data_IF_416692593666
#
_entry.id   IF_416692593666
#
_cell.length_a   1.000
_cell.length_b   1.000
_cell.length_c   1.000
_cell.angle_alpha   90.00
_cell.angle_beta   90.00
_cell.angle_gamma   90.00
#
_symmetry.space_group_name_H-M   'P 1'
#
loop_
_entity.id
_entity.type
_entity.pdbx_description
1 polymer ?
#
# COMPACT_ATOMS: atom_id res chain seq x y z
N UNK A 1 -10.29 -10.02 -5.57
CA UNK A 1 -9.42 -8.68 -4.76
C UNK A 1 -8.37 -9.53 -4.31
N UNK A 2 -6.86 -8.74 -4.66
CA UNK A 2 -5.69 -9.15 -4.55
C UNK A 2 -5.19 -8.93 -2.87
N UNK A 3 -4.37 -9.21 -2.58
CA UNK A 3 -3.65 -10.15 -1.15
C UNK A 3 -2.86 -8.57 -1.02
N UNK A 4 -3.33 -8.41 -0.03
CA UNK A 4 -2.49 -7.00 1.17
C UNK A 4 -1.17 -7.36 1.42
N UNK A 5 -1.35 -8.83 1.79
CA UNK A 5 -0.18 -8.52 2.01
C UNK A 5 1.49 -9.13 1.53
N UNK A 6 0.78 -9.71 0.07
CA UNK A 6 1.59 -10.10 -0.62
C UNK A 6 2.24 -8.36 -1.46
N UNK A 7 1.07 -7.51 -1.40
CA UNK A 7 1.86 -5.95 -2.00
C UNK A 7 2.45 -5.54 -1.33
N UNK A 8 2.02 -5.56 -0.02
CA UNK A 8 3.31 -4.45 1.03
C UNK A 8 4.53 -5.53 1.30
N UNK A 9 5.06 -6.66 0.84
CA UNK A 9 6.27 -7.39 0.40
C UNK A 9 6.95 -6.88 -1.03
N UNK A 10 6.11 -6.70 -1.94
CA UNK A 10 6.50 -6.52 -3.19
C UNK A 10 6.76 -5.05 -3.19
N UNK A 11 6.12 -4.01 -2.79
CA UNK A 11 6.07 -2.26 -2.59
C UNK A 11 6.71 -1.31 -2.08
N UNK A 12 6.92 -2.16 -1.03
CA UNK A 12 7.86 -1.38 0.10
C UNK A 12 9.32 -1.38 -0.48
N UNK A 13 9.81 -0.04 -0.40
CA UNK A 13 10.86 0.58 -1.21
C UNK A 13 12.27 -0.16 -0.07
N UNK A 14 13.17 -0.60 -0.38
CA UNK A 14 14.63 -0.93 0.26
C UNK A 14 14.75 -0.53 1.84
N UNK A 15 14.94 1.28 1.65
CA UNK A 15 15.30 2.06 1.67
C UNK A 15 14.67 3.07 1.90
N UNK A 16 14.83 4.15 3.08
CA UNK A 16 14.12 5.75 2.80
C UNK A 16 15.27 6.40 3.85
N UNK A 17 14.71 7.60 3.29
CA UNK A 17 15.52 8.40 3.87
C UNK A 17 14.41 9.45 4.62
N UNK A 18 14.56 9.77 6.07
CA UNK A 18 13.34 10.50 6.47
C UNK A 18 13.71 12.02 7.52
N UNK A 19 13.22 12.23 7.63
CA UNK A 19 13.40 13.83 9.10
C UNK A 19 12.30 13.60 10.06
N UNK A 20 12.86 13.75 11.31
CA UNK A 20 12.33 13.78 12.53
C UNK A 20 12.82 14.60 13.47
N UNK A 21 11.97 14.97 14.39
CA UNK A 21 11.91 15.89 15.42
C UNK A 21 11.52 15.27 16.94
N UNK A 22 12.07 15.13 17.83
CA UNK A 22 12.12 14.90 18.78
C UNK A 22 12.00 15.94 19.44
N UNK A 23 10.92 16.17 20.44
CA UNK A 23 10.27 17.09 21.51
C UNK A 23 9.73 18.99 20.76
N UNK A 24 8.21 18.47 20.25
CA UNK A 24 7.12 19.65 20.53
C UNK A 24 6.63 19.07 21.46
N UNK A 25 6.33 19.08 22.43
CA UNK A 25 5.20 18.54 23.70
C UNK A 25 4.73 19.72 23.63
N UNK A 26 3.79 19.96 23.01
CA UNK A 26 2.47 21.03 22.91
C UNK A 26 1.80 21.79 22.03
N UNK A 27 2.70 21.90 20.89
CA UNK A 27 2.29 22.33 19.22
C UNK A 27 3.10 22.21 18.30
N UNK A 28 3.38 21.21 17.35
CA UNK A 28 3.42 21.27 15.93
C UNK A 28 2.69 19.74 15.34
N UNK A 29 2.07 19.82 14.78
CA UNK A 29 1.14 18.65 13.79
C UNK A 29 1.87 18.43 12.81
N UNK A 30 2.07 17.05 12.56
CA UNK A 30 0.62 16.67 12.28
C UNK A 30 0.59 15.07 11.78
N UNK A 31 -0.94 14.57 11.81
CA UNK A 31 -1.77 13.32 11.80
C UNK A 31 -2.58 12.75 12.76
N UNK A 32 -2.21 12.41 14.26
CA UNK A 32 -2.72 12.21 15.01
C UNK A 32 -1.67 12.63 16.48
N UNK A 33 -2.24 12.73 17.58
CA UNK A 33 -1.16 12.47 18.41
C UNK A 33 -0.10 11.15 18.63
N UNK A 34 0.53 11.30 18.29
CA UNK A 34 1.69 9.95 18.35
C UNK A 34 3.32 10.36 19.45
N UNK A 35 3.92 9.08 19.58
CA UNK A 35 4.85 9.45 20.36
C UNK A 35 5.98 10.50 19.54
N UNK A 36 6.04 10.47 18.22
CA UNK A 36 6.73 11.29 16.95
C UNK A 36 6.89 11.23 15.82
N UNK A 37 6.53 12.17 15.22
CA UNK A 37 6.42 12.15 13.67
C UNK A 37 7.57 11.96 12.61
N UNK A 38 7.44 10.93 11.43
CA UNK A 38 8.48 10.96 10.77
C UNK A 38 7.99 11.80 9.54
N UNK A 39 8.75 12.08 8.74
CA UNK A 39 8.69 13.05 7.34
C UNK A 39 9.53 12.10 6.17
N UNK A 40 9.04 11.21 5.57
CA UNK A 40 9.85 9.90 4.48
C UNK A 40 9.86 11.33 3.39
N UNK A 41 11.11 11.38 3.10
CA UNK A 41 11.35 11.92 2.14
C UNK A 41 11.78 11.25 0.71
N UNK A 42 12.16 11.62 -0.42
CA UNK A 42 12.17 11.22 -1.71
C UNK A 42 10.99 10.24 -2.38
N UNK A 43 11.19 10.12 -3.30
CA UNK A 43 10.28 9.02 -4.19
C UNK A 43 10.05 7.66 -3.78
N UNK A 44 8.88 7.36 -3.39
CA UNK A 44 8.60 6.07 -2.90
C UNK A 44 7.43 6.04 -2.54
N UNK A 45 7.19 4.75 -2.30
CA UNK A 45 5.85 4.80 -1.68
C UNK A 45 5.11 5.12 -0.22
N UNK A 46 6.45 5.18 0.45
CA UNK A 46 6.35 5.58 2.16
C UNK A 46 6.67 7.13 2.23
N UNK A 47 6.42 7.98 0.96
CA UNK A 47 6.87 9.44 0.79
C UNK A 47 5.62 10.24 1.60
N UNK A 48 6.20 10.81 2.95
CA UNK A 48 4.99 11.70 3.51
C UNK A 48 5.48 11.52 5.02
N UNK A 49 4.19 11.74 5.56
CA UNK A 49 4.17 12.12 6.81
C UNK A 49 3.73 11.12 7.87
N UNK A 50 4.50 10.19 8.66
CA UNK A 50 3.59 9.51 9.57
C UNK A 50 3.74 9.48 11.04
N UNK A 51 2.73 9.03 11.93
CA UNK A 51 3.18 8.61 13.01
C UNK A 51 3.43 7.63 13.36
N UNK A 52 4.73 8.00 14.53
CA UNK A 52 5.55 6.83 14.75
C UNK A 52 5.72 6.72 16.02
N UNK A 53 6.63 5.24 16.66
CA UNK A 53 6.31 4.82 17.95
C UNK A 53 7.43 3.91 18.08
N UNK A 54 8.56 3.91 19.25
CA UNK A 54 9.66 3.28 19.08
C UNK A 54 9.16 2.04 19.84
N UNK A 55 10.19 0.67 18.98
CA UNK A 55 9.63 -0.67 19.66
C UNK A 55 11.28 -1.57 20.17
N UNK A 56 11.90 -0.57 20.72
CA UNK A 56 13.25 -1.05 21.51
C UNK A 56 13.87 0.04 22.06
N UNK A 57 13.41 -0.22 23.38
CA UNK A 57 14.47 0.61 24.71
C UNK A 57 15.49 0.41 24.96
N UNK A 58 16.31 -0.31 25.02
CA UNK A 58 18.00 -0.42 24.58
C UNK A 58 18.44 0.49 23.75
N UNK A 59 17.64 1.05 22.76
CA UNK A 59 18.29 1.97 21.56
C UNK A 59 17.88 3.02 22.01
N UNK A 60 18.43 4.25 21.60
CA UNK A 60 18.63 5.54 21.51
C UNK A 60 18.01 6.42 20.38
N UNK A 61 16.81 7.29 20.63
CA UNK A 61 17.07 8.11 19.54
C UNK A 61 17.50 9.46 19.48
N UNK A 62 17.94 10.36 18.59
CA UNK A 62 18.49 11.45 18.90
C UNK A 62 17.91 12.99 18.91
N UNK A 63 17.58 13.98 19.33
CA UNK A 63 16.69 15.28 19.75
C UNK A 63 16.23 15.74 18.32
N UNK A 64 16.77 15.26 17.02
CA UNK A 64 16.33 15.66 15.50
C UNK A 64 17.40 15.16 14.78
N UNK A 65 17.26 14.60 14.11
CA UNK A 65 18.62 14.16 12.17
C UNK A 65 17.34 13.88 10.96
N UNK A 66 18.17 13.96 10.27
CA UNK A 66 17.91 12.58 9.01
C UNK A 66 18.74 11.64 9.35
N UNK A 67 17.86 10.68 8.82
CA UNK A 67 18.23 9.49 8.86
C UNK A 67 17.76 8.41 7.53
N UNK A 68 19.06 7.88 6.86
CA UNK A 68 18.63 6.43 6.43
C UNK A 68 18.01 5.32 7.11
N UNK A 69 17.13 4.53 6.47
CA UNK A 69 16.66 3.11 7.37
C UNK A 69 16.42 2.60 6.54
N UNK A 70 16.45 1.02 6.78
CA UNK A 70 16.39 -0.24 6.45
C UNK A 70 14.37 -0.41 6.74
N UNK A 71 13.90 -1.04 5.34
CA UNK A 71 11.79 -1.12 5.80
C UNK A 71 11.84 -2.57 6.11
N UNK A 72 11.50 -2.51 6.56
CA UNK A 72 10.24 -3.68 7.02
C UNK A 72 9.05 -3.69 7.16
N UNK A 73 8.13 -4.73 6.29
CA UNK A 73 6.95 -4.87 6.46
C UNK A 73 6.69 -5.68 8.08
N UNK A 74 5.71 -5.34 9.15
CA UNK A 74 5.41 -6.20 10.42
C UNK A 74 4.44 -7.56 9.89
N UNK A 75 4.73 -8.15 8.48
CA UNK A 75 3.78 -9.01 8.53
C UNK A 75 5.31 -9.96 7.63
N UNK A 76 6.17 -9.73 7.95
CA UNK A 76 7.55 -10.65 7.20
C UNK A 76 8.29 -10.82 7.96
N UNK A 77 9.32 -11.74 7.51
CA UNK A 77 10.57 -12.54 8.73
C UNK A 77 11.15 -11.57 8.81
N UNK A 78 11.82 -11.27 9.85
CA UNK A 78 12.84 -9.79 10.08
C UNK A 78 14.03 -11.03 9.80
N UNK A 79 15.30 -10.39 9.64
CA UNK A 79 16.70 -10.73 9.91
C UNK A 79 16.61 -11.16 11.29
N UNK A 80 17.30 -11.70 11.43
CA UNK A 80 18.11 -12.49 12.71
C UNK A 80 19.04 -11.56 13.39
N UNK A 81 19.53 -10.60 12.73
CA UNK A 81 20.52 -9.53 12.87
C UNK A 81 19.88 -8.25 13.67
N UNK A 82 18.03 -8.36 13.82
CA UNK A 82 17.23 -6.98 14.30
C UNK A 82 16.34 -7.76 15.49
N UNK A 83 16.79 -9.28 15.89
CA UNK A 83 15.52 -9.75 16.72
C UNK A 83 16.91 -10.45 18.22
N UNK A 84 16.34 -10.37 19.33
CA UNK A 84 16.30 -11.03 20.20
C UNK A 84 18.24 -10.27 20.34
N UNK A 85 18.24 -10.78 22.26
CA UNK A 85 19.51 -10.33 22.87
C UNK A 85 20.50 -10.35 22.33
N UNK A 86 21.19 -8.93 22.28
CA UNK A 86 22.44 -8.49 21.60
C UNK A 86 23.65 -8.33 22.72
N UNK A 87 23.38 -8.32 24.02
CA UNK A 87 24.75 -8.99 24.86
C UNK A 87 25.56 -9.29 25.00
N UNK A 88 25.79 -9.97 23.82
CA UNK A 88 27.29 -11.08 23.63
C UNK A 88 28.01 -10.23 22.50
N UNK A 89 27.35 -8.93 22.10
CA UNK A 89 28.62 -8.35 21.22
C UNK A 89 29.67 -7.98 21.92
N UNK A 90 30.54 -7.79 21.15
CA UNK A 90 32.07 -7.52 21.95
C UNK A 90 31.52 -5.43 22.39
N UNK A 91 31.28 -5.29 23.38
CA UNK A 91 31.48 -3.47 23.96
C UNK A 91 29.70 -3.20 24.29
N UNK A 92 28.72 -4.28 24.16
CA UNK A 92 27.77 -3.66 24.03
C UNK A 92 27.36 -4.13 25.60
N UNK A 93 26.38 -2.92 25.95
CA UNK A 93 26.01 -2.99 27.26
C UNK A 93 25.21 -4.13 27.85
N UNK A 94 25.04 -4.95 28.99
CA UNK A 94 24.46 -5.57 29.34
C UNK A 94 22.49 -5.42 29.50
N UNK A 95 21.96 -6.55 28.76
CA UNK A 95 20.34 -5.95 28.47
C UNK A 95 20.73 -5.46 27.30
N UNK A 96 21.23 -5.12 26.37
CA UNK A 96 21.37 -4.75 25.51
C UNK A 96 20.98 -5.89 24.47
N UNK A 97 19.56 -5.34 23.46
CA UNK A 97 18.74 -6.03 22.86
C UNK A 97 18.29 -5.27 21.60
N UNK A 98 17.72 -6.30 21.39
CA UNK A 98 16.94 -6.06 19.53
C UNK A 98 15.48 -6.53 19.57
N UNK A 99 14.47 -6.16 18.97
CA UNK A 99 12.99 -6.45 18.95
C UNK A 99 12.93 -8.15 19.32
N UNK A 100 12.69 -7.83 20.55
CA UNK A 100 12.71 -9.33 21.69
C UNK A 100 11.54 -10.13 21.38
N UNK A 101 10.68 -9.65 20.96
CA UNK A 101 8.99 -10.44 20.97
C UNK A 101 8.45 -10.01 19.23
N UNK A 102 9.36 -9.88 18.02
CA UNK A 102 8.96 -10.02 16.53
C UNK A 102 7.23 -10.65 16.98
N UNK A 103 6.71 -11.83 17.29
CA UNK A 103 5.91 -12.56 17.05
C UNK A 103 4.32 -11.48 17.88
N UNK A 104 4.19 -10.36 18.01
CA UNK A 104 3.63 -9.34 18.93
C UNK A 104 3.27 -8.49 17.80
N UNK A 105 3.43 -8.34 16.61
CA UNK A 105 3.59 -7.56 15.36
C UNK A 105 2.11 -7.15 15.24
N UNK A 106 1.72 -8.13 14.59
CA UNK A 106 -0.17 -8.52 14.70
C UNK A 106 -0.67 -7.61 15.88
N UNK A 107 -0.44 -7.94 17.13
CA UNK A 107 -0.74 -7.16 17.97
C UNK A 107 -0.40 -5.57 18.02
N UNK A 108 0.36 -5.16 17.88
CA UNK A 108 1.00 -3.89 17.07
C UNK A 108 0.26 -3.27 16.40
N UNK A 109 0.16 -3.78 15.30
CA UNK A 109 -0.80 -3.43 13.93
C UNK A 109 -2.18 -3.05 14.59
N UNK A 110 -2.86 -4.19 15.23
CA UNK A 110 -4.15 -3.61 15.81
C UNK A 110 -3.99 -2.86 16.92
N UNK A 111 -3.33 -2.31 17.30
CA UNK A 111 -3.08 -1.03 18.55
C UNK A 111 -3.15 0.11 18.12
N UNK A 112 -2.53 -0.22 16.46
CA UNK A 112 -2.00 1.39 15.53
C UNK A 112 -3.65 1.79 14.73
N UNK A 113 -4.28 0.69 14.88
CA UNK A 113 -5.77 1.07 14.27
C UNK A 113 -6.52 1.44 15.15
N UNK A 114 -6.53 1.73 16.53
CA UNK A 114 -7.47 1.87 17.14
C UNK A 114 -7.77 3.20 17.76
N UNK A 115 -7.21 4.35 16.84
CA UNK A 115 -7.48 5.97 17.53
C UNK A 115 -7.72 5.96 18.97
N UNK A 116 -6.86 5.49 19.78
CA UNK A 116 -6.61 5.21 21.28
C UNK A 116 -6.63 7.02 21.66
N UNK A 117 -5.38 7.87 21.31
CA UNK A 117 -5.40 9.11 21.86
C UNK A 117 -6.60 10.18 22.40
N UNK A 118 -7.09 10.53 23.34
CA UNK A 118 -7.84 11.56 23.66
C UNK A 118 -9.45 10.94 24.07
N UNK A 119 -9.25 9.22 23.85
CA UNK A 119 -10.68 8.55 24.24
C UNK A 119 -10.58 8.05 25.71
N UNK A 120 -11.64 8.59 26.47
CA UNK A 120 -11.45 7.18 27.44
C UNK A 120 -11.47 6.01 27.70
N UNK A 121 -10.32 5.67 28.97
CA UNK A 121 -10.24 3.96 28.72
C UNK A 121 -10.87 3.60 30.38
N UNK A 122 -11.95 2.29 29.72
CA UNK A 122 -12.31 2.02 30.97
C UNK A 122 -12.07 0.57 31.50
N UNK A 123 -11.57 -0.38 32.37
CA UNK A 123 -11.06 -1.52 33.63
C UNK A 123 -12.40 -2.33 32.74
N UNK A 124 -11.93 -3.58 33.15
CA UNK A 124 -13.17 -4.87 33.09
C UNK A 124 -14.18 -4.66 33.87
N UNK A 125 -13.95 -3.82 34.79
CA UNK A 125 -15.52 -3.42 36.14
C UNK A 125 -16.14 -2.48 35.49
N UNK A 126 -15.59 -1.71 34.46
CA UNK A 126 -16.32 -0.48 34.11
C UNK A 126 -16.05 0.84 34.78
N UNK A 127 -14.83 0.62 35.60
CA UNK A 127 -14.32 1.76 35.83
C UNK A 127 -13.44 2.73 35.38
N UNK A 128 -13.79 4.30 34.92
CA UNK A 128 -12.72 5.29 33.93
C UNK A 128 -11.39 4.81 34.80
N UNK A 129 -10.32 4.33 33.69
CA UNK A 129 -8.97 4.61 33.72
C UNK A 129 -8.30 5.99 33.55
N UNK A 130 -9.24 6.87 32.99
CA UNK A 130 -8.64 8.19 32.35
C UNK A 130 -8.70 8.19 30.94
N UNK A 131 -8.10 9.67 30.80
CA UNK A 131 -7.96 9.72 28.77
C UNK A 131 -6.93 8.93 28.41
N UNK A 132 -6.41 8.31 27.31
CA UNK A 132 -5.49 8.14 27.06
C UNK A 132 -4.65 8.83 26.32
N UNK A 133 -3.16 8.90 26.62
CA UNK A 133 -1.97 9.47 25.78
C UNK A 133 -1.18 9.06 24.96
N UNK A 134 -0.39 9.10 24.27
CA UNK A 134 0.73 9.30 23.45
C UNK A 134 1.78 7.72 24.35
N UNK A 135 1.51 8.73 25.13
CA UNK A 135 2.53 7.84 26.51
C UNK A 135 2.11 6.46 26.97
N UNK A 136 0.66 6.50 26.95
CA UNK A 136 0.26 5.06 27.23
C UNK A 136 0.31 4.10 26.51
N UNK A 137 0.36 4.64 25.25
CA UNK A 137 0.49 4.00 23.99
C UNK A 137 1.71 3.03 23.77
N UNK A 138 3.06 4.17 23.83
CA UNK A 138 4.08 3.76 23.64
C UNK A 138 4.45 2.93 24.67
N UNK A 139 4.36 3.32 26.14
CA UNK A 139 4.12 2.27 27.72
C UNK A 139 4.06 0.97 26.93
N UNK A 140 2.51 0.58 26.20
CA UNK A 140 2.08 -0.67 25.91
C UNK A 140 2.65 -1.64 25.04
N UNK A 141 3.31 -0.13 23.76
CA UNK A 141 3.92 -1.01 22.71
C UNK A 141 5.30 -1.59 23.52
N UNK A 142 6.17 -0.97 23.77
CA UNK A 142 7.42 -1.69 24.80
C UNK A 142 6.69 -2.65 25.57
N UNK A 143 6.09 -2.56 26.48
CA UNK A 143 5.30 -4.53 27.36
C UNK A 143 5.16 -5.68 25.97
N UNK A 144 4.46 -5.09 25.02
CA UNK A 144 4.14 -6.20 23.84
C UNK A 144 5.83 -6.70 23.57
N UNK A 145 6.16 -6.06 22.80
CA UNK A 145 7.48 -6.16 22.03
C UNK A 145 9.29 -6.67 22.28
N UNK A 146 9.34 -5.82 23.88
CA UNK A 146 10.51 -5.47 24.23
C UNK A 146 10.15 -6.21 25.54
N UNK A 147 11.75 -6.68 25.99
CA UNK A 147 12.10 -7.30 27.33
C UNK A 147 12.54 -6.24 28.65
N UNK A 148 12.91 -5.22 27.88
CA UNK A 148 13.17 -4.21 28.84
C UNK A 148 12.13 -3.20 28.73
N UNK A 149 11.59 -2.35 29.56
CA UNK A 149 10.39 -1.47 29.76
C UNK A 149 11.15 -0.09 30.20
N UNK A 150 11.84 0.53 29.72
CA UNK A 150 12.32 1.70 30.12
C UNK A 150 11.15 2.88 30.34
N UNK A 151 10.98 3.98 31.72
CA UNK A 151 10.37 5.03 31.66
C UNK A 151 10.34 6.32 31.31
N UNK A 152 11.93 6.70 30.24
CA UNK A 152 12.20 7.58 30.19
C UNK A 152 11.87 7.98 28.79
N UNK A 153 11.59 9.61 29.07
CA UNK A 153 10.78 10.38 27.84
C UNK A 153 9.63 9.82 26.97
N UNK A 154 8.98 9.02 27.84
CA UNK A 154 7.57 8.80 27.34
C UNK A 154 6.47 9.85 27.59
N UNK A 155 6.89 11.06 28.15
CA UNK A 155 5.65 11.80 28.34
C UNK A 155 4.57 11.57 29.67
N UNK A 156 3.69 12.29 29.73
CA UNK A 156 2.40 11.69 30.54
C UNK A 156 2.23 10.34 30.31
N UNK A 157 2.10 8.85 31.28
CA UNK A 157 1.31 7.66 31.21
C UNK A 157 0.82 7.24 32.35
N UNK A 158 0.24 6.48 32.25
CA UNK A 158 -0.51 6.13 33.90
C UNK A 158 -0.25 3.97 33.72
N UNK A 159 -0.23 3.63 34.09
CA UNK A 159 0.64 1.89 34.06
C UNK A 159 -0.57 1.34 34.03
N UNK A 160 -1.90 1.93 34.73
CA UNK A 160 -3.39 0.89 34.35
C UNK A 160 -4.09 0.83 32.89
N UNK A 161 -3.45 2.22 32.24
CA UNK A 161 -3.96 2.56 30.80
C UNK A 161 -3.21 1.58 29.80
N UNK A 162 -2.09 1.73 30.04
CA UNK A 162 -1.02 0.86 28.97
C UNK A 162 -1.49 -0.66 29.59
N UNK A 163 -1.35 -1.13 30.80
CA UNK A 163 -1.47 -2.87 30.89
C UNK A 163 -3.27 -2.94 30.76
N UNK A 164 -3.61 -1.93 30.30
CA UNK A 164 -5.28 -2.20 29.58
C UNK A 164 -5.09 -1.85 28.16
N UNK A 165 -4.46 -1.81 27.54
CA UNK A 165 -4.16 -1.48 25.95
C UNK A 165 -3.75 -2.71 25.60
N UNK A 166 -2.42 -3.26 26.24
CA UNK A 166 -2.25 -5.06 26.21
C UNK A 166 -3.27 -5.83 26.29
N UNK A 167 -3.92 -5.60 27.61
CA UNK A 167 -5.47 -6.59 27.72
C UNK A 167 -6.02 -6.64 26.75
N UNK A 168 -6.37 -5.27 26.18
CA UNK A 168 -7.49 -5.76 24.56
C UNK A 168 -6.62 -5.84 23.78
N UNK A 169 -5.67 -5.82 23.23
CA UNK A 169 -4.72 -6.42 21.78
C UNK A 169 -4.42 -7.74 22.01
N UNK A 170 -4.00 -8.53 23.43
CA UNK A 170 -3.99 -9.73 23.48
C UNK A 170 -5.38 -10.64 23.03
N UNK A 171 -6.24 -9.84 23.76
CA UNK A 171 -7.80 -10.25 23.67
C UNK A 171 -8.50 -10.35 22.59
N UNK A 172 -8.07 -9.22 21.39
CA UNK A 172 -8.30 -9.31 19.97
C UNK A 172 -7.65 -10.63 19.41
N UNK A 173 -6.46 -11.07 19.45
CA UNK A 173 -6.08 -12.70 19.27
C UNK A 173 -5.12 -12.13 18.31
N UNK A 174 -4.56 -13.21 17.67
CA UNK A 174 -3.51 -13.43 16.59
C UNK A 174 -4.04 -12.92 15.43
N UNK A 175 -3.23 -13.11 14.43
CA UNK A 175 -2.99 -12.91 12.91
C UNK A 175 -3.92 -11.70 12.41
N UNK A 176 -4.07 -10.54 13.35
CA UNK A 176 -4.45 -9.35 12.91
C UNK A 176 -3.85 -8.84 11.90
N UNK A 177 -4.98 -8.38 10.71
CA UNK A 177 -5.02 -8.04 9.09
C UNK A 177 -5.52 -6.77 9.14
N UNK A 178 -5.55 -5.52 9.15
CA UNK A 178 -5.81 -4.59 8.92
C UNK A 178 -6.93 -4.42 7.41
N UNK A 179 -8.35 -3.97 7.30
CA UNK A 179 -8.67 -3.72 5.97
C UNK A 179 -9.27 -2.20 6.02
N UNK A 180 -9.33 -1.45 4.81
CA UNK A 180 -9.28 -0.22 4.64
C UNK A 180 -10.15 0.24 5.31
N UNK A 181 -11.71 -0.35 5.50
CA UNK A 181 -12.87 -0.02 6.17
C UNK A 181 -12.14 -0.97 7.68
N UNK A 182 -12.37 0.07 8.65
CA UNK A 182 -11.98 -0.86 10.04
C UNK A 182 -12.84 -0.06 11.01
N UNK A 183 -13.46 -1.01 12.14
CA UNK A 183 -14.74 -0.66 12.82
C UNK A 183 -13.23 -1.20 14.35
N UNK A 184 -13.17 0.09 14.87
CA UNK A 184 -12.42 0.18 16.66
C UNK A 184 -13.38 -0.16 17.38
N UNK A 185 -11.65 -0.50 18.88
CA UNK A 185 -12.90 -1.40 19.61
C UNK A 185 -14.02 -0.02 20.16
N UNK A 186 -14.04 1.35 19.66
CA UNK A 186 -15.03 2.01 20.29
C UNK A 186 -16.20 2.56 19.28
N UNK A 187 -16.20 1.40 18.55
CA UNK A 187 -16.79 1.40 17.15
C UNK A 187 -17.70 2.57 16.41
N UNK A 188 -15.96 3.48 15.70
CA UNK A 188 -15.76 3.96 15.47
C UNK A 188 -15.29 3.29 13.99
N UNK A 189 -15.56 3.77 12.57
CA UNK A 189 -15.35 3.89 11.55
C UNK A 189 -13.80 4.54 10.96
N UNK A 190 -13.09 4.13 10.83
CA UNK A 190 -11.57 4.29 10.39
C UNK A 190 -11.20 3.67 9.13
N UNK A 191 -10.47 4.43 8.43
CA UNK A 191 -8.80 4.24 7.91
C UNK A 191 -8.35 2.82 8.41
N UNK A 192 -7.83 1.89 7.43
CA UNK A 192 -7.25 0.59 8.27
C UNK A 192 -5.70 1.50 7.76
N UNK A 193 -4.85 0.76 8.76
CA UNK A 193 -3.30 0.99 8.72
C UNK A 193 -2.49 -0.12 9.01
N UNK A 194 -1.32 -0.41 8.16
CA UNK A 194 -0.36 -1.48 8.24
C UNK A 194 0.91 -0.62 8.91
N UNK A 195 1.00 -1.51 9.64
CA UNK A 195 2.11 -0.78 10.67
C UNK A 195 3.60 -1.59 9.52
N UNK A 196 5.01 -0.28 9.74
CA UNK A 196 6.00 -0.50 8.73
C UNK A 196 7.18 -0.39 9.77
N UNK A 197 8.33 -0.77 9.47
CA UNK A 197 9.24 -1.46 10.59
C UNK A 197 10.56 -0.34 9.93
N UNK A 198 11.01 0.60 10.73
CA UNK A 198 12.25 1.63 10.56
C UNK A 198 12.99 1.05 10.91
N UNK A 199 14.50 0.76 10.45
CA UNK A 199 15.34 0.45 10.76
C UNK A 199 16.95 1.58 10.74
N UNK A 200 16.96 2.37 11.68
CA UNK A 200 17.99 3.85 11.16
C UNK A 200 19.28 2.99 10.74
N UNK A 201 20.38 3.46 10.03
CA UNK A 201 21.49 3.01 9.92
C UNK A 201 22.29 4.89 9.87
N UNK A 202 22.84 4.71 10.67
CA UNK A 202 23.52 5.75 11.13
C UNK A 202 25.19 5.90 10.35
N UNK A 203 25.91 5.03 9.96
CA UNK A 203 27.22 5.07 9.35
C UNK A 203 27.30 4.77 8.14
N UNK A 204 25.90 4.47 7.59
CA UNK A 204 26.12 3.89 6.07
C UNK A 204 27.38 2.71 5.91
N UNK A 205 26.92 2.21 4.73
CA UNK A 205 27.62 1.06 4.77
C UNK A 205 28.94 1.09 4.70
N UNK A 206 29.85 2.00 5.23
CA UNK A 206 31.21 1.88 5.03
C UNK A 206 32.07 1.95 6.52
N UNK A 207 32.34 0.66 6.67
CA UNK A 207 33.71 0.40 7.35
C UNK A 207 34.55 1.38 8.36
N UNK A 208 33.87 2.04 8.93
CA UNK A 208 34.64 2.02 10.77
C UNK A 208 34.59 0.21 11.41
N UNK A 209 35.65 -0.21 11.12
CA UNK A 209 36.23 -1.65 11.37
C UNK A 209 35.95 -1.59 12.98
N UNK A 210 35.49 -0.49 14.11
CA UNK A 210 35.18 -0.55 14.98
C UNK A 210 33.78 -0.51 15.73
N UNK A 211 33.02 -0.82 14.55
CA UNK A 211 31.29 -0.37 15.17
C UNK A 211 30.60 -1.84 15.48
N UNK A 212 30.72 -2.44 16.58
CA UNK A 212 30.28 -4.14 16.58
C UNK A 212 28.71 -4.23 16.51
N UNK A 213 27.73 -3.09 16.13
CA UNK A 213 26.36 -2.72 15.77
C UNK A 213 26.14 -1.59 14.82
N UNK A 214 25.55 -2.39 13.63
CA UNK A 214 25.41 -1.33 12.39
C UNK A 214 23.95 -0.85 12.32
N UNK A 215 23.28 -0.96 13.48
CA UNK A 215 22.12 -0.75 13.65
C UNK A 215 21.85 0.19 15.23
N UNK A 216 22.87 1.32 15.66
CA UNK A 216 22.71 2.05 16.67
C UNK A 216 21.99 3.13 16.89
N UNK A 217 20.76 3.15 16.58
CA UNK A 217 19.83 4.31 16.61
C UNK A 217 18.49 3.19 16.84
N UNK A 218 17.43 3.43 17.39
CA UNK A 218 16.11 3.48 17.68
C UNK A 218 15.31 2.74 16.40
N UNK A 219 14.53 1.26 16.58
CA UNK A 219 13.81 1.12 15.37
C UNK A 219 12.85 1.37 15.96
N UNK A 220 12.28 2.00 14.60
CA UNK A 220 10.53 2.28 14.69
C UNK A 220 8.97 1.85 14.10
N UNK A 221 8.07 1.64 14.22
CA UNK A 221 6.99 1.58 13.81
C UNK A 221 5.86 2.59 13.40
N UNK A 222 5.71 2.74 12.10
CA UNK A 222 5.45 3.48 11.35
C UNK A 222 3.78 3.16 10.85
N UNK A 223 2.93 3.89 11.23
CA UNK A 223 1.67 3.79 10.27
C UNK A 223 1.78 3.89 9.17
N UNK A 224 1.01 3.45 8.35
CA UNK A 224 0.72 3.89 6.67
C UNK A 224 -0.47 3.61 7.25
N UNK A 225 -1.14 4.18 5.98
CA UNK A 225 -2.95 4.24 5.90
C UNK A 225 -3.24 3.57 4.55
N UNK A 226 -4.33 2.91 4.66
CA UNK A 226 -4.69 1.82 3.73
C UNK A 226 -5.45 3.10 2.47
N UNK A 227 -5.41 2.80 1.19
CA UNK A 227 -6.45 3.17 0.01
C UNK A 227 -6.87 1.77 -1.07
N UNK A 228 -7.84 2.22 -2.14
CA UNK A 228 -8.01 1.87 -2.62
C UNK A 228 -8.19 2.18 -3.91
N UNK A 229 -8.32 1.05 -5.09
CA UNK A 229 -8.37 2.03 -6.63
C UNK A 229 -9.09 0.86 -7.43
N UNK A 230 -9.85 1.09 -8.07
CA UNK A 230 -10.69 0.40 -9.12
C UNK A 230 -11.08 1.11 -10.27
N UNK A 231 -12.21 0.54 -11.03
CA UNK A 231 -13.42 0.05 -11.10
C UNK A 231 -13.59 -1.12 -11.94
N UNK A 232 -13.98 -0.84 -12.95
CA UNK A 232 -14.44 -1.41 -14.39
C UNK A 232 -13.97 -1.48 -15.41
N UNK A 233 -14.05 -3.09 -16.26
CA UNK A 233 -13.41 -2.89 -17.60
C UNK A 233 -15.03 -3.78 -18.29
N UNK A 234 -15.06 -3.32 -19.68
CA UNK A 234 -15.75 -3.25 -20.16
C UNK A 234 -15.88 -3.18 -21.65
N UNK A 235 -17.17 -4.24 -22.20
CA UNK A 235 -17.23 -4.11 -24.13
C UNK A 235 -17.68 -3.14 -24.59
N UNK A 236 -17.23 -2.10 -25.12
CA UNK A 236 -17.47 -1.12 -25.45
C UNK A 236 -17.83 -0.87 -27.00
N UNK A 237 -19.12 -0.93 -27.03
CA UNK A 237 -19.80 -1.84 -28.57
C UNK A 237 -19.85 -0.69 -29.17
N UNK A 238 -19.10 0.25 -29.13
CA UNK A 238 -19.45 1.50 -30.26
C UNK A 238 -18.34 1.97 -30.41
N UNK A 239 -17.19 1.89 -29.61
CA UNK A 239 -15.65 2.05 -29.55
C UNK A 239 -15.09 3.89 -29.65
N UNK A 240 -16.06 4.20 -28.44
CA UNK A 240 -15.77 5.54 -28.39
C UNK A 240 -15.37 5.62 -27.06
N UNK A 241 -14.91 5.07 -26.22
CA UNK A 241 -14.14 5.41 -24.89
C UNK A 241 -14.96 5.67 -23.63
N UNK A 242 -16.09 5.27 -23.61
CA UNK A 242 -17.04 6.23 -22.99
C UNK A 242 -18.13 4.76 -22.60
N UNK A 243 -18.47 4.97 -21.23
CA UNK A 243 -19.02 3.43 -20.53
C UNK A 243 -20.60 3.88 -21.22
N UNK A 244 -21.46 3.54 -21.99
CA UNK A 244 -22.41 3.80 -22.44
C UNK A 244 -23.71 2.86 -21.72
N UNK A 245 -24.51 3.10 -21.51
CA UNK A 245 -25.95 2.26 -21.16
C UNK A 245 -26.19 1.03 -22.50
N UNK A 246 -25.84 0.04 -21.55
CA UNK A 246 -26.36 -1.07 -21.98
C UNK A 246 -24.94 -2.31 -22.84
N UNK A 247 -23.82 -1.38 -22.29
CA UNK A 247 -22.59 -1.80 -22.62
C UNK A 247 -22.16 -2.79 -21.20
N UNK A 248 -21.75 -3.84 -21.04
CA UNK A 248 -21.97 -4.94 -20.24
C UNK A 248 -19.90 -5.36 -19.83
N UNK A 249 -19.60 -5.69 -18.59
CA UNK A 249 -18.69 -5.47 -18.44
C UNK A 249 -18.17 -6.87 -18.43
N UNK A 250 -16.98 -6.98 -18.80
CA UNK A 250 -15.84 -8.03 -19.07
C UNK A 250 -15.37 -8.99 -18.19
N UNK A 251 -15.83 -9.85 -17.81
CA UNK A 251 -15.19 -10.79 -16.64
C UNK A 251 -13.92 -11.78 -17.12
N UNK A 252 -13.26 -11.84 -16.35
CA UNK A 252 -11.62 -12.46 -16.18
C UNK A 252 -10.39 -11.64 -17.18
N UNK A 253 -10.54 -10.49 -17.18
CA UNK A 253 -9.54 -9.26 -17.59
C UNK A 253 -8.53 -9.72 -16.49
N UNK A 254 -7.47 -9.90 -16.54
CA UNK A 254 -5.80 -9.55 -16.14
C UNK A 254 -5.85 -7.94 -15.89
N UNK A 255 -5.82 -7.56 -14.16
CA UNK A 255 -5.41 -6.17 -13.94
C UNK A 255 -3.94 -6.24 -13.39
N UNK A 256 -2.69 -5.36 -13.52
CA UNK A 256 -1.79 -5.59 -12.62
C UNK A 256 -1.91 -4.03 -12.33
N UNK A 257 -1.20 -4.16 -11.19
CA UNK A 257 -0.71 -2.47 -10.79
C UNK A 257 0.69 -2.75 -10.39
N UNK A 258 0.88 -1.72 -10.89
CA UNK A 258 2.57 -0.91 -11.43
C UNK A 258 2.94 -0.16 -9.88
N UNK A 259 4.07 0.11 -9.51
CA UNK A 259 4.52 0.85 -8.48
C UNK A 259 5.93 1.15 -8.51
N UNK A 260 6.59 2.32 -8.77
CA UNK A 260 7.95 2.54 -8.01
C UNK A 260 8.83 1.82 -7.09
N UNK A 261 9.03 0.86 -7.87
CA UNK A 261 10.02 -0.55 -6.71
C UNK A 261 11.39 0.19 -6.71
N UNK A 262 12.27 0.83 -7.71
CA UNK A 262 13.30 0.58 -7.70
C UNK A 262 14.23 2.57 -6.91
N UNK A 263 12.98 3.31 -6.92
CA UNK A 263 13.00 4.32 -6.03
C UNK A 263 13.39 5.77 -7.43
N UNK A 264 13.69 5.21 -8.43
CA UNK A 264 13.90 6.40 -9.89
C UNK A 264 13.31 7.52 -9.97
N UNK A 265 11.71 7.31 -9.62
CA UNK A 265 10.71 8.40 -9.69
C UNK A 265 9.84 8.10 -10.93
N UNK A 266 9.83 6.70 -11.76
CA UNK A 266 8.82 6.39 -12.67
C UNK A 266 8.82 5.24 -12.28
N UNK A 267 7.30 4.89 -12.86
CA UNK A 267 6.35 3.60 -12.75
C UNK A 267 6.90 3.02 -14.02
N UNK A 268 7.14 2.22 -13.77
CA UNK A 268 7.60 1.37 -15.71
C UNK A 268 6.49 0.03 -15.63
N UNK A 269 6.22 -0.22 -16.70
CA UNK A 269 5.37 -1.61 -17.38
C UNK A 269 5.67 -2.78 -16.22
N UNK A 270 7.02 -3.13 -15.96
CA UNK A 270 7.77 -4.31 -15.47
C UNK A 270 7.83 -4.38 -14.13
N UNK A 271 7.39 -3.28 -13.40
CA UNK A 271 7.56 -3.02 -12.04
C UNK A 271 5.80 -3.35 -11.04
N UNK A 272 5.43 -4.49 -11.66
CA UNK A 272 4.42 -5.31 -11.03
C UNK A 272 3.97 -5.16 -9.65
N UNK A 273 3.49 -4.60 -9.00
CA UNK A 273 3.50 -5.08 -7.61
C UNK A 273 2.13 -5.82 -6.81
N UNK A 274 0.80 -5.96 -7.95
CA UNK A 274 -0.08 -6.71 -7.99
C UNK A 274 -0.51 -7.19 -8.98
N UNK A 275 -1.13 -8.22 -9.15
CA UNK A 275 -2.05 -8.83 -9.88
C UNK A 275 -3.75 -8.98 -9.55
N UNK A 276 -4.87 -8.82 -10.19
CA UNK A 276 -6.17 -9.18 -10.20
C UNK A 276 -6.73 -9.51 -10.85
N UNK A 277 -7.94 -9.83 -11.19
CA UNK A 277 -9.13 -10.13 -12.30
C UNK A 277 -10.35 -9.90 -11.75
N UNK A 278 -10.64 -9.22 -13.41
CA UNK A 278 -12.27 -8.66 -12.96
C UNK A 278 -13.24 -9.59 -12.79
N UNK A 279 -14.27 -9.33 -12.34
CA UNK A 279 -15.27 -10.36 -11.92
C UNK A 279 -16.46 -10.74 -12.75
N UNK A 280 -17.61 -11.24 -12.61
CA UNK A 280 -18.88 -11.70 -13.38
C UNK A 280 -19.11 -10.26 -14.34
N UNK A 281 -19.14 -9.16 -13.55
CA UNK A 281 -19.75 -8.38 -13.55
C UNK A 281 -18.69 -6.95 -14.42
N UNK A 282 -17.63 -7.43 -14.50
CA UNK A 282 -16.60 -6.17 -15.24
C UNK A 282 -15.42 -5.68 -14.13
N UNK A 283 -15.92 -6.14 -12.64
CA UNK A 283 -15.36 -5.01 -11.59
C UNK A 283 -13.97 -5.62 -10.79
N UNK A 284 -13.15 -5.26 -10.78
CA UNK A 284 -11.92 -5.28 -9.95
C UNK A 284 -11.56 -4.11 -8.77
N UNK A 285 -11.07 -4.84 -8.08
CA UNK A 285 -10.50 -3.81 -6.86
C UNK A 285 -8.89 -4.28 -6.14
N UNK A 286 -8.14 -2.68 -5.58
CA UNK A 286 -6.77 -3.19 -5.11
C UNK A 286 -7.08 -2.66 -4.06
N UNK A 287 -6.72 -3.18 -2.84
CA UNK A 287 -6.65 -2.40 -1.54
C UNK A 287 -5.12 -2.19 -1.67
N UNK A 288 -4.24 -1.04 -0.88
CA UNK A 288 -3.11 -0.61 -1.45
C UNK A 288 -2.54 0.18 -0.16
N UNK A 289 -1.42 0.60 0.12
CA UNK A 289 -1.27 2.17 1.02
C UNK A 289 -0.84 2.78 0.53
N UNK A 290 -1.27 4.22 0.87
CA UNK A 290 -1.61 5.24 0.14
C UNK A 290 0.00 5.44 -1.21
N UNK A 291 0.09 6.25 -1.60
CA UNK A 291 0.96 6.21 -2.95
C UNK A 291 0.69 6.41 -4.34
N UNK A 292 1.52 6.40 -5.31
CA UNK A 292 1.46 6.33 -6.95
C UNK A 292 1.31 5.31 -7.15
N UNK A 293 0.57 4.94 -8.20
CA UNK A 293 0.25 3.73 -8.79
C UNK A 293 0.28 4.35 -10.23
N UNK A 294 0.15 2.76 -10.98
CA UNK A 294 -0.27 2.98 -12.19
C UNK A 294 -0.92 1.72 -12.70
N UNK A 295 -2.04 1.28 -13.36
CA UNK A 295 -3.00 0.33 -13.70
C UNK A 295 -2.52 -0.62 -15.04
N UNK A 296 -2.24 -1.18 -15.39
CA UNK A 296 -2.05 -2.04 -16.69
C UNK A 296 -3.61 -2.91 -17.17
N UNK A 297 -3.79 -3.10 -17.76
CA UNK A 297 -5.51 -3.57 -18.71
C UNK A 297 -4.80 -4.70 -19.98
N UNK A 298 -4.91 -5.99 -19.22
CA UNK A 298 -4.10 -7.19 -20.73
C UNK A 298 -4.80 -7.00 -21.49
N UNK A 299 -4.74 -6.94 -22.89
CA UNK A 299 -6.24 -7.44 -24.00
C UNK A 299 -7.09 -8.35 -23.34
N UNK A 300 -7.90 -8.68 -23.43
CA UNK A 300 -9.21 -9.48 -23.02
C UNK A 300 -9.16 -10.61 -24.26
N UNK A 301 -9.66 -12.09 -23.96
CA UNK A 301 -9.22 -13.08 -25.19
C UNK A 301 -10.89 -12.74 -26.01
N UNK A 302 -10.74 -12.25 -27.09
CA UNK A 302 -11.51 -12.19 -28.40
C UNK A 302 -11.89 -10.90 -28.38
N UNK A 303 -11.24 -10.21 -27.55
CA UNK A 303 -11.25 -8.43 -28.05
C UNK A 303 -10.11 -7.92 -29.14
N UNK A 304 -10.04 -7.17 -29.29
CA UNK A 304 -9.01 -6.58 -31.28
C UNK A 304 -8.21 -5.76 -30.51
N UNK A 305 -8.94 -4.68 -29.59
CA UNK A 305 -8.22 -3.34 -29.05
C UNK A 305 -8.83 -2.48 -28.16
N UNK A 306 -8.24 -1.78 -27.10
CA UNK A 306 -8.60 -1.02 -26.16
C UNK A 306 -9.34 -0.13 -26.99
N UNK A 307 -10.20 0.44 -26.25
CA UNK A 307 -11.06 1.86 -26.60
C UNK A 307 -9.93 3.01 -26.40
N UNK A 308 -10.46 4.26 -27.05
CA UNK A 308 -9.77 5.61 -27.16
C UNK A 308 -9.99 5.62 -25.58
N UNK A 309 -8.62 6.44 -25.12
CA UNK A 309 -8.55 7.00 -23.82
C UNK A 309 -9.04 8.09 -23.57
N UNK A 310 -9.38 8.50 -21.84
CA UNK A 310 -9.51 10.05 -21.90
C UNK A 310 -10.65 10.65 -22.29
N UNK A 311 -11.23 10.12 -22.72
CA UNK A 311 -12.40 10.45 -23.73
C UNK A 311 -13.98 11.49 -22.93
N UNK A 312 -14.51 12.37 -23.58
CA UNK A 312 -15.36 13.00 -23.01
C UNK A 312 -14.84 14.53 -21.73
N UNK A 313 -15.61 14.21 -20.36
CA UNK A 313 -14.96 14.84 -19.68
C UNK A 313 -15.55 14.48 -18.46
N UNK A 314 -15.96 13.38 -18.28
CA UNK A 314 -16.12 12.77 -16.78
C UNK A 314 -15.35 11.33 -16.74
N UNK A 315 -14.26 11.60 -16.17
CA UNK A 315 -13.28 10.19 -15.46
C UNK A 315 -13.75 9.38 -15.17
N UNK A 316 -15.11 9.53 -13.89
CA UNK A 316 -15.67 8.20 -13.69
C UNK A 316 -16.25 7.36 -14.92
N UNK A 317 -16.89 7.81 -16.19
CA UNK A 317 -17.36 7.11 -17.08
C UNK A 317 -16.66 6.93 -18.29
N UNK A 318 -15.05 7.35 -18.38
CA UNK A 318 -14.23 6.96 -19.67
C UNK A 318 -13.27 5.78 -19.10
N UNK A 319 -12.40 5.91 -20.39
CA UNK A 319 -11.51 5.01 -20.63
C UNK A 319 -10.13 5.34 -20.44
N UNK A 320 -9.19 4.99 -18.80
CA UNK A 320 -7.96 4.62 -18.86
C UNK A 320 -6.97 4.20 -20.14
N UNK A 321 -7.68 3.82 -20.73
CA UNK A 321 -6.50 2.47 -21.82
C UNK A 321 -6.16 1.48 -21.23
N UNK A 322 -5.50 0.94 -22.18
CA UNK A 322 -4.65 -0.30 -21.69
C UNK A 322 -3.42 0.07 -20.43
N UNK A 323 -3.20 1.13 -20.21
CA UNK A 323 -2.49 1.77 -19.05
C UNK A 323 -2.83 2.77 -18.91
N UNK A 324 -3.16 3.04 -17.47
CA UNK A 324 -3.58 4.38 -16.68
C UNK A 324 -2.54 5.58 -17.04
N UNK A 325 -2.89 6.90 -16.72
CA UNK A 325 -2.08 7.52 -16.33
C UNK A 325 -1.56 7.61 -14.66
N UNK A 326 -0.34 8.38 -13.93
CA UNK A 326 -0.01 8.10 -12.48
C UNK A 326 -0.89 8.24 -11.60
N UNK A 327 -1.89 7.68 -10.99
CA UNK A 327 -2.66 7.35 -9.65
C UNK A 327 -1.88 7.91 -8.72
N UNK A 328 -2.02 9.37 -7.53
CA UNK A 328 -1.94 9.52 -6.38
C UNK A 328 -2.41 9.46 -5.24
N UNK A 329 -2.49 8.58 -4.50
CA UNK A 329 -3.46 8.16 -3.31
C UNK A 329 -2.87 8.51 -1.93
N UNK A 330 -3.57 9.32 -1.30
CA UNK A 330 -3.57 9.83 -0.16
C UNK A 330 -4.31 8.64 0.68
N UNK A 331 -4.05 8.54 2.16
CA UNK A 331 -4.35 7.42 3.09
C UNK A 331 -6.25 8.14 2.60
N UNK A 332 -6.88 6.80 3.02
CA UNK A 332 -8.38 6.52 3.37
C UNK A 332 -8.96 7.19 1.93
N UNK A 333 -8.19 7.49 0.44
CA UNK A 333 -9.04 7.40 -0.99
C UNK A 333 -9.18 6.00 -0.96
N UNK A 334 -10.49 6.14 -1.97
CA UNK A 334 -11.03 5.50 -2.88
C UNK A 334 -11.46 5.73 -3.81
N UNK A 335 -10.65 5.55 -4.41
CA UNK A 335 -10.59 5.86 -6.81
C UNK A 335 -11.14 4.96 -7.02
N UNK A 336 -12.30 5.90 -7.98
CA UNK A 336 -13.31 3.96 -8.62
C UNK A 336 -13.33 4.80 -9.81
N UNK A 337 -12.11 5.54 -10.50
CA UNK A 337 -12.23 6.16 -11.96
C UNK A 337 -11.29 5.52 -12.80
N UNK A 338 -10.64 4.39 -12.45
CA UNK A 338 -9.62 3.80 -13.19
C UNK A 338 -10.23 2.93 -13.96
N UNK A 339 -10.56 2.94 -15.20
CA UNK A 339 -11.11 1.59 -15.93
C UNK A 339 -11.23 1.28 -17.81
N UNK A 340 -11.53 -0.03 -18.08
CA UNK A 340 -10.83 -0.19 -19.17
C UNK A 340 -12.08 -0.62 -20.27
N UNK A 341 -12.01 0.24 -21.30
CA UNK A 341 -13.21 -0.25 -22.17
C UNK A 341 -12.65 -1.45 -23.23
N UNK A 342 -12.74 -2.04 -23.37
CA UNK A 342 -12.41 -3.06 -24.98
C UNK A 342 -13.46 -3.13 -26.18
N UNK A 343 -13.03 -3.28 -27.42
CA UNK A 343 -14.03 -3.57 -28.35
C UNK A 343 -13.19 -3.92 -29.67
N UNK A 344 -14.21 -4.58 -30.53
CA UNK A 344 -13.95 -6.04 -31.50
C UNK A 344 -14.03 -4.90 -32.74
N UNK A 345 -12.89 -5.27 -33.67
CA UNK A 345 -12.92 -4.86 -35.07
C UNK A 345 -13.90 -5.28 -36.07
N UNK A 346 -14.83 -5.14 -36.64
CA UNK A 346 -15.54 -5.25 -38.17
C UNK A 346 -14.58 -5.22 -39.22
N UNK A 347 -14.65 -6.88 -39.62
CA UNK A 347 -13.78 -7.08 -41.12
C UNK A 347 -14.48 -6.56 -42.18
N UNK A 348 -14.61 -6.07 -43.28
CA UNK A 348 -15.14 -5.84 -44.55
C UNK A 348 -14.06 -5.69 -45.67
N UNK A 349 -14.60 -7.30 -46.28
CA UNK A 349 -13.90 -7.43 -47.28
C UNK A 349 -14.33 -9.06 -47.80
N UNK A 350 -14.12 -9.43 -49.42
CA UNK A 350 -14.03 -10.93 -49.55
C UNK A 350 -13.35 -11.54 -51.00
N UNK A 351 -13.97 -11.16 -52.02
CA UNK A 351 -12.97 -11.54 -53.34
C UNK A 351 -13.80 -10.97 -54.44
N UNK A 352 -12.62 -10.38 -54.90
CA UNK A 352 -13.01 -9.69 -56.51
C UNK A 352 -12.29 -10.44 -57.56
N UNK A 353 -13.80 -11.20 -58.06
CA UNK A 353 -13.64 -11.95 -59.12
C UNK A 353 -13.68 -11.47 -60.27
N UNK A 354 -13.08 -12.47 -61.48
CA UNK A 354 -13.42 -12.01 -62.95
C UNK A 354 -14.69 -12.40 -63.37
N UNK A 355 -15.80 -11.78 -63.64
CA UNK A 355 -17.07 -11.68 -63.85
C UNK A 355 -17.37 -12.64 -65.44
N UNK A 356 -16.85 -13.97 -65.74
CA UNK A 356 -16.99 -14.42 -67.13
C UNK A 356 -18.22 -14.46 -68.45
N UNK A 357 -19.21 -14.73 -67.24
CA UNK A 357 -20.50 -15.02 -67.36
C UNK A 357 -21.70 -13.70 -67.77
N UNK A 358 -21.14 -12.57 -67.21
CA UNK A 358 -21.80 -11.22 -67.15
C UNK A 358 -22.98 -11.33 -66.35
N UNK A 359 -23.48 -11.98 -65.48
CA UNK A 359 -24.04 -12.17 -64.56
C UNK A 359 -24.00 -11.53 -63.54
N UNK A 360 -22.97 -11.10 -63.03
CA UNK A 360 -22.69 -9.62 -61.49
C UNK A 360 -23.30 -10.58 -60.42
N UNK A 361 -22.64 -11.85 -60.55
CA UNK A 361 -22.74 -13.08 -59.17
C UNK A 361 -21.38 -13.44 -58.98
N UNK A 362 -20.67 -13.66 -57.92
CA UNK A 362 -19.48 -14.82 -57.41
C UNK A 362 -20.20 -15.66 -58.26
N UNK A 363 -19.58 -16.57 -59.06
CA UNK A 363 -20.02 -18.12 -59.30
C UNK A 363 -18.88 -18.89 -59.16
N UNK A 364 -19.64 -20.18 -58.84
CA UNK A 364 -18.16 -21.71 -58.46
C UNK A 364 -17.46 -21.78 -59.64
N UNK A 365 -16.28 -21.51 -59.06
CA UNK A 365 -15.07 -21.31 -60.43
C UNK A 365 -14.62 -20.16 -60.58
N UNK A 366 -15.25 -19.12 -60.67
CA UNK A 366 -14.86 -17.23 -61.05
C UNK A 366 -13.31 -17.61 -60.62
N UNK A 367 -12.50 -17.20 -61.10
CA UNK A 367 -11.39 -16.77 -60.75
C UNK A 367 -10.91 -15.32 -59.98
N UNK A 368 -10.19 -14.93 -59.30
CA UNK A 368 -10.14 -13.79 -58.56
C UNK A 368 -8.82 -13.20 -59.46
N UNK A 369 -8.91 -11.59 -59.46
CA UNK A 369 -8.36 -10.63 -60.02
C UNK A 369 -7.40 -10.75 -59.19
N UNK A 370 -5.90 -10.67 -59.26
CA UNK A 370 -4.47 -10.61 -58.36
C UNK A 370 -4.04 -8.84 -58.64
N UNK A 371 -4.10 -8.29 -57.62
CA UNK A 371 -3.38 -6.96 -57.08
C UNK A 371 -4.57 -5.83 -57.58
N UNK A 372 -5.82 -6.53 -57.81
CA UNK A 372 -7.12 -5.46 -57.77
C UNK A 372 -6.91 -4.35 -56.67
N UNK A 373 -7.09 -3.14 -56.67
CA UNK A 373 -6.64 -1.92 -56.09
C UNK A 373 -8.19 -2.04 -55.30
N UNK A 374 -7.89 -2.07 -54.26
CA UNK A 374 -9.33 -1.83 -53.28
C UNK A 374 -9.28 -0.78 -52.44
N UNK A 375 -10.34 0.39 -52.38
CA UNK A 375 -10.54 1.25 -51.68
C UNK A 375 -11.54 1.20 -50.53
N UNK A 376 -11.07 1.38 -49.46
CA UNK A 376 -12.40 1.66 -48.63
C UNK A 376 -12.40 3.15 -48.70
N UNK A 377 -13.37 3.45 -48.80
CA UNK A 377 -13.89 5.13 -48.56
C UNK A 377 -14.93 5.05 -47.72
N UNK A 378 -15.22 6.65 -46.46
CA UNK A 378 -15.94 6.90 -45.92
C UNK A 378 -17.12 7.48 -46.29
#
# INVERSE_FOLDING_TARGET
>A
MADLLSLLNSSLPDEVTFDFEQFQTGNATFGKDSYFDVDITGNSLLAGQHDAYCIDTDRFIEDSGTLTAKVYSTYETLPDGLIGDQSTLPGAPAGFGNIEKPENFDLLNWILNQCFIGKELFDSNNNSLGTITYGDIQRAIWELIDDENSTQNLGPFDQDRADRIQELAEANGENFVPSFEYTTFFGEQVTGQVGVILVPDSDGFDDDSNDPNPFDRQFMIIGVELAKLGDFVWDDLNANGIQDAGEEGIEGVTVNLLADIDGDGVIENDEIVDTTTTDADGNYEFEVIAGDYKVEFETPDGFDMASPANQGSDDAEDSDGPISDEINLEGGDNDRTIDAGFFKTARLGDFVFNDENQDGVQNNGESGIPNAEVKLLD
#
